data_IF_633279338071
#
_entry.id   IF_633279338071
#
_cell.length_a   1.000
_cell.length_b   1.000
_cell.length_c   1.000
_cell.angle_alpha   90.00
_cell.angle_beta   90.00
_cell.angle_gamma   90.00
#
_symmetry.space_group_name_H-M   'P 1'
#
loop_
_entity.id
_entity.type
_entity.pdbx_description
1 polymer ?
#
# COMPACT_ATOMS: atom_id res chain seq x y z
N UNK A 1 15.12 -8.42 10.02
CA UNK A 1 14.05 -7.89 10.86
C UNK A 1 13.22 -8.42 10.74
N UNK A 2 12.22 -8.67 11.65
CA UNK A 2 10.76 -9.46 12.28
C UNK A 2 9.61 -8.43 11.75
N UNK A 3 8.73 -9.34 10.87
CA UNK A 3 7.54 -8.85 10.69
C UNK A 3 6.65 -8.74 11.46
N UNK A 4 5.87 -7.43 11.83
CA UNK A 4 5.62 -6.85 12.89
C UNK A 4 3.86 -7.34 12.68
N UNK A 5 2.80 -7.17 13.61
CA UNK A 5 1.38 -7.38 13.51
C UNK A 5 1.09 -5.96 12.36
N UNK A 6 0.01 -6.56 11.23
CA UNK A 6 -0.23 -5.51 10.12
C UNK A 6 -0.88 -4.10 10.69
N UNK A 7 -0.74 -2.92 10.51
CA UNK A 7 -1.47 -1.86 10.69
C UNK A 7 -2.03 -1.08 9.13
N UNK A 8 -2.33 -0.16 9.63
CA UNK A 8 -2.75 0.97 8.60
C UNK A 8 -2.05 1.88 8.55
N UNK A 9 -0.97 2.74 7.74
CA UNK A 9 -0.33 3.58 7.76
C UNK A 9 -0.94 4.60 6.61
N UNK A 10 -0.44 6.09 6.80
CA UNK A 10 -0.52 7.11 6.27
C UNK A 10 1.13 7.35 5.49
N UNK A 11 1.25 7.96 4.37
CA UNK A 11 2.58 8.26 3.96
C UNK A 11 3.12 9.79 4.17
N UNK A 12 4.36 9.83 4.35
CA UNK A 12 4.45 11.91 3.78
C UNK A 12 4.46 11.53 2.44
N UNK A 13 3.37 13.32 2.09
CA UNK A 13 3.23 13.25 1.15
C UNK A 13 4.37 13.68 0.01
N UNK A 14 5.01 14.37 0.64
CA UNK A 14 6.72 14.90 0.54
C UNK A 14 7.55 13.07 -0.21
N UNK A 15 7.33 12.65 0.42
CA UNK A 15 8.03 11.38 0.04
C UNK A 15 7.48 10.94 -1.16
N UNK A 16 6.32 10.97 -0.94
CA UNK A 16 5.38 10.09 -2.20
C UNK A 16 5.81 11.11 -3.94
N UNK A 17 5.82 12.27 -3.24
CA UNK A 17 6.22 13.35 -4.72
C UNK A 17 7.74 12.82 -5.33
N UNK A 18 8.57 12.57 -4.18
CA UNK A 18 9.80 12.34 -4.38
C UNK A 18 10.18 11.01 -5.15
N UNK A 19 9.24 9.79 -4.53
CA UNK A 19 9.46 8.92 -5.38
C UNK A 19 9.08 9.02 -6.97
N UNK A 20 7.41 10.11 -6.80
CA UNK A 20 6.79 9.84 -8.36
C UNK A 20 7.78 10.85 -9.48
N UNK A 21 8.34 11.64 -8.91
CA UNK A 21 9.99 11.99 -9.46
C UNK A 21 10.60 10.83 -10.50
N UNK A 22 10.84 9.63 -9.88
CA UNK A 22 11.52 8.88 -10.30
C UNK A 22 10.91 7.70 -10.59
N UNK A 23 9.50 7.27 -10.51
CA UNK A 23 8.84 6.43 -11.24
C UNK A 23 7.43 7.31 -11.15
N UNK A 24 6.88 7.66 -12.57
CA UNK A 24 5.85 8.55 -12.72
C UNK A 24 4.54 7.47 -12.21
N UNK A 25 4.72 6.34 -12.11
CA UNK A 25 3.47 5.49 -12.04
C UNK A 25 3.20 5.51 -10.18
N UNK A 26 4.10 5.99 -9.73
CA UNK A 26 3.83 6.37 -8.46
C UNK A 26 2.74 7.09 -7.90
N UNK A 27 1.48 6.94 -7.47
CA UNK A 27 0.34 7.83 -7.85
C UNK A 27 0.96 8.94 -6.12
N UNK A 28 0.89 9.63 -6.94
CA UNK A 28 1.48 11.27 -6.87
C UNK A 28 -0.08 12.45 -6.59
N UNK A 29 -0.47 13.25 -5.54
CA UNK A 29 -1.18 14.41 -5.30
C UNK A 29 -0.39 15.61 -5.61
N UNK A 30 -0.61 16.50 -6.61
CA UNK A 30 -0.51 18.09 -6.61
C UNK A 30 -0.37 18.43 -5.23
N UNK A 31 0.46 19.60 -4.85
CA UNK A 31 0.13 20.13 -3.59
C UNK A 31 -1.03 21.03 -3.44
N UNK A 32 -1.41 21.72 -5.13
CA UNK A 32 -2.30 22.60 -5.17
C UNK A 32 -3.43 22.07 -4.82
N UNK A 33 -4.09 20.78 -5.21
CA UNK A 33 -5.69 19.98 -4.54
C UNK A 33 -5.53 19.76 -3.45
N UNK A 34 -4.80 20.16 -2.47
CA UNK A 34 -4.33 19.69 -0.82
C UNK A 34 -4.84 18.24 -1.03
N UNK A 35 -4.25 18.47 0.92
CA UNK A 35 -3.82 16.75 1.12
C UNK A 35 -4.84 15.59 1.22
N UNK A 36 -6.45 16.49 1.61
CA UNK A 36 -7.54 15.91 1.80
C UNK A 36 -8.53 15.12 0.85
N UNK A 37 -7.91 15.21 -0.54
CA UNK A 37 -8.21 14.29 -1.40
C UNK A 37 -7.75 13.11 -1.80
N UNK A 38 -6.78 12.65 -1.39
CA UNK A 38 -6.06 11.56 -1.60
C UNK A 38 -4.83 11.21 -0.64
N UNK A 39 -5.71 10.28 0.56
CA UNK A 39 -4.71 9.66 1.87
C UNK A 39 -4.23 7.91 0.93
N UNK A 40 -2.78 8.61 0.91
CA UNK A 40 -1.98 7.33 0.55
C UNK A 40 -2.05 6.41 1.58
N UNK A 41 -2.83 5.04 1.55
CA UNK A 41 -2.96 4.27 3.25
C UNK A 41 -2.61 2.64 2.57
N UNK A 42 -1.89 2.40 3.04
CA UNK A 42 -1.74 0.84 3.44
C UNK A 42 -1.29 0.13 4.40
N UNK A 43 -0.96 -0.99 3.76
CA UNK A 43 -0.45 -2.01 5.29
C UNK A 43 0.98 -2.17 4.89
N UNK A 44 2.04 -2.28 6.12
CA UNK A 44 3.59 -2.48 5.73
C UNK A 44 3.91 -3.73 5.96
N UNK A 45 4.57 -4.60 5.36
CA UNK A 45 4.98 -5.30 4.86
C UNK A 45 6.97 -5.85 4.88
N UNK A 46 7.30 -6.66 5.82
CA UNK A 46 9.09 -7.11 4.88
C UNK A 46 9.06 -7.73 4.31
N UNK A 47 9.67 -6.75 2.54
CA UNK A 47 10.35 -7.47 1.29
C UNK A 47 11.69 -7.25 1.82
N UNK A 48 12.74 -8.69 1.91
CA UNK A 48 14.38 -8.79 1.65
C UNK A 48 14.97 -7.98 2.35
N UNK A 49 14.12 -7.59 3.88
CA UNK A 49 14.68 -7.15 5.17
C UNK A 49 14.67 -5.04 5.07
N UNK A 50 13.30 -5.03 4.29
CA UNK A 50 13.39 -3.41 3.52
C UNK A 50 11.56 -3.90 4.38
N UNK A 51 11.03 -2.66 4.53
CA UNK A 51 10.06 -2.13 5.17
C UNK A 51 9.29 -1.64 3.46
N UNK A 52 7.77 -2.46 3.54
CA UNK A 52 7.54 -1.98 2.01
C UNK A 52 5.83 -1.42 2.49
N UNK A 53 5.41 -0.42 1.84
CA UNK A 53 3.89 0.25 2.10
C UNK A 53 2.97 -0.75 0.66
N UNK A 54 2.28 -1.75 0.72
CA UNK A 54 1.25 -2.27 -0.07
C UNK A 54 -0.07 -0.71 -0.19
N UNK A 55 0.31 -0.56 -1.16
CA UNK A 55 -1.39 0.66 -1.00
C UNK A 55 -2.61 -0.38 -1.20
N UNK A 56 -3.24 0.46 -0.44
CA UNK A 56 -4.89 0.10 -0.36
C UNK A 56 -5.87 1.04 -1.26
N UNK A 57 -6.62 0.51 -2.13
CA UNK A 57 -7.28 1.55 -2.69
C UNK A 57 -8.39 1.25 -3.00
N UNK A 58 -9.63 2.20 -2.89
CA UNK A 58 -10.76 2.01 -3.32
C UNK A 58 -11.28 1.18 -4.46
N UNK A 59 -12.40 0.37 -4.60
CA UNK A 59 -12.42 -0.44 -5.90
C UNK A 59 -13.47 0.35 -6.66
N UNK A 60 -13.03 0.27 -8.34
CA UNK A 60 -13.66 0.09 -9.55
C UNK A 60 -14.06 -0.97 -9.45
N UNK A 61 -14.97 -0.72 -10.75
CA UNK A 61 -16.13 -1.29 -11.61
C UNK A 61 -15.09 -2.61 -12.17
N UNK A 62 -14.12 -2.23 -12.85
CA UNK A 62 -13.61 -3.60 -13.15
C UNK A 62 -12.66 -4.23 -12.20
N UNK A 63 -12.65 -3.45 -11.23
CA UNK A 63 -12.16 -4.86 -9.94
C UNK A 63 -13.13 -6.25 -9.58
N UNK A 64 -14.31 -5.39 -9.64
CA UNK A 64 -15.43 -6.78 -9.75
C UNK A 64 -15.12 -8.10 -10.96
N UNK A 65 -14.62 -7.43 -12.02
CA UNK A 65 -14.50 -8.57 -12.38
C UNK A 65 -13.11 -9.32 -12.59
N UNK A 66 -11.96 -8.60 -11.71
CA UNK A 66 -10.96 -9.32 -12.15
C UNK A 66 -10.58 -10.40 -11.22
N UNK A 67 -9.94 -11.10 -11.50
CA UNK A 67 -9.33 -12.39 -10.55
C UNK A 67 -8.23 -11.58 -9.91
N UNK A 68 -7.61 -12.46 -8.61
CA UNK A 68 -6.82 -12.69 -7.76
C UNK A 68 -5.62 -12.96 -8.33
N UNK A 69 -4.76 -11.93 -8.45
CA UNK A 69 -3.31 -12.61 -9.29
C UNK A 69 -1.80 -12.09 -8.44
N UNK A 70 -0.80 -12.20 -8.74
CA UNK A 70 0.78 -12.28 -8.03
C UNK A 70 0.54 -10.99 -7.47
N UNK A 71 0.30 -10.04 -9.07
CA UNK A 71 0.44 -8.17 -8.24
C UNK A 71 -0.91 -7.91 -7.85
N UNK A 72 -2.09 -8.66 -7.34
CA UNK A 72 -3.42 -7.64 -7.26
C UNK A 72 -3.87 -8.54 -6.36
N UNK A 73 -4.90 -8.04 -5.21
CA UNK A 73 -6.00 -8.96 -4.38
C UNK A 73 -7.10 -8.66 -3.92
N UNK A 74 -8.27 -8.45 -4.13
CA UNK A 74 -9.62 -8.35 -3.23
C UNK A 74 -9.64 -8.21 -1.95
N UNK A 75 -10.34 -7.34 -1.44
CA UNK A 75 -10.72 -7.44 -0.03
C UNK A 75 -11.86 -7.72 -0.01
N UNK A 76 -12.68 -8.64 0.39
CA UNK A 76 -13.69 -9.26 0.68
C UNK A 76 -14.71 -9.27 1.85
N UNK A 77 -15.42 -8.68 2.22
CA UNK A 77 -16.23 -8.97 3.17
C UNK A 77 -16.81 -10.35 3.64
N UNK A 78 -17.40 -11.13 4.90
CA UNK A 78 -18.18 -12.15 4.88
C UNK A 78 -19.95 -12.13 4.09
N UNK A 79 -20.15 -10.70 3.97
CA UNK A 79 -21.24 -11.05 2.54
C UNK A 79 -20.73 -10.42 1.21
N UNK A 80 -19.58 -11.25 0.85
CA UNK A 80 -19.32 -11.30 -0.43
C UNK A 80 -19.51 -9.48 -1.26
N UNK A 81 -19.47 -8.41 -0.16
CA UNK A 81 -19.18 -7.25 -0.75
C UNK A 81 -17.59 -7.41 -0.57
N UNK A 82 -17.26 -6.36 -1.94
CA UNK A 82 -16.19 -5.60 -2.29
C UNK A 82 -15.65 -4.44 -1.41
N UNK A 83 -14.66 -4.56 -0.64
CA UNK A 83 -14.61 -3.08 0.17
C UNK A 83 -13.19 -2.70 -0.41
N UNK A 84 -12.28 -3.40 -0.73
CA UNK A 84 -11.00 -2.70 -1.21
C UNK A 84 -10.08 -3.54 -2.59
N UNK A 85 -9.24 -2.88 -2.33
CA UNK A 85 -8.11 -3.65 -3.35
C UNK A 85 -6.56 -3.51 -2.87
N UNK A 86 -5.85 -4.71 -3.15
CA UNK A 86 -4.28 -4.42 -2.52
C UNK A 86 -3.59 -4.15 -4.27
N UNK A 87 -2.88 -4.07 -4.32
CA UNK A 87 -1.59 -3.73 -5.61
C UNK A 87 -0.55 -3.67 -5.25
N UNK A 88 0.03 -4.46 -4.88
CA UNK A 88 1.48 -5.42 -4.61
C UNK A 88 2.16 -4.84 -5.63
N UNK A 89 1.80 -4.87 -7.36
CA UNK A 89 2.64 -4.14 -7.84
C UNK A 89 3.16 -2.51 -7.86
N UNK A 90 2.64 -2.18 -6.89
CA UNK A 90 2.61 0.02 -6.55
C UNK A 90 2.87 -0.27 -5.14
N UNK A 91 3.59 -1.33 -4.71
CA UNK A 91 4.25 -1.71 -3.66
C UNK A 91 5.20 -0.24 -3.41
N UNK A 92 5.61 0.40 -2.01
CA UNK A 92 6.68 1.17 -2.31
C UNK A 92 7.89 0.88 -1.30
N UNK A 93 8.71 0.94 -1.13
CA UNK A 93 10.06 1.19 0.02
C UNK A 93 9.65 2.06 0.97
N UNK A 94 10.04 2.12 1.96
CA UNK A 94 9.70 3.03 3.36
C UNK A 94 10.24 3.02 4.32
N UNK A 95 10.46 3.64 5.39
CA UNK A 95 11.32 3.86 6.52
C UNK A 95 10.04 4.07 7.56
N UNK A 96 10.35 3.93 8.69
CA UNK A 96 9.26 4.43 9.48
C UNK A 96 9.09 6.14 10.37
N UNK A 97 10.41 7.12 9.79
CA UNK A 97 9.47 8.34 9.54
C UNK A 97 8.92 8.86 8.53
N UNK A 98 8.51 8.30 7.39
CA UNK A 98 7.30 8.48 6.63
C UNK A 98 6.33 7.70 6.77
N UNK A 99 5.98 7.46 7.91
CA UNK A 99 4.63 6.03 7.95
C UNK A 99 3.99 7.00 9.44
N UNK A 100 2.67 6.96 9.22
CA UNK A 100 1.93 7.97 10.27
C UNK A 100 0.49 6.79 10.45
N UNK A 101 0.96 6.13 11.30
CA UNK A 101 -0.31 4.84 11.82
C UNK A 101 -1.65 5.96 11.89
N UNK A 102 -2.63 5.20 11.11
CA UNK A 102 -4.08 5.61 11.14
C UNK A 102 -4.52 5.22 12.37
N UNK A 103 -5.32 6.33 13.20
CA UNK A 103 -6.13 6.33 13.62
C UNK A 103 -7.55 6.12 13.57
N UNK A 104 -7.54 4.57 14.30
CA UNK A 104 -8.94 3.85 13.92
C UNK A 104 -9.79 4.55 15.19
N UNK A 105 -9.70 4.74 16.27
CA UNK A 105 -10.83 4.90 17.26
C UNK A 105 -12.14 6.40 16.64
N UNK A 106 -13.17 5.88 17.42
CA UNK A 106 -14.18 5.74 17.12
C UNK A 106 -14.28 7.47 18.17
N UNK A 107 -14.48 8.50 17.31
CA UNK A 107 -14.31 10.15 18.03
C UNK A 107 -15.68 10.34 18.03
N UNK A 108 -16.42 11.21 19.42
CA UNK A 108 -17.55 11.90 19.66
C UNK A 108 -18.02 12.85 18.56
N UNK A 109 -17.02 13.46 18.35
CA UNK A 109 -17.39 14.56 17.29
C UNK A 109 -17.05 14.01 15.72
N UNK A 110 -17.02 12.86 15.41
CA UNK A 110 -17.04 12.21 14.11
C UNK A 110 -17.69 12.49 13.42
N UNK A 111 -18.06 13.02 11.98
CA UNK A 111 -19.17 12.58 10.82
C UNK A 111 -19.56 11.50 10.97
N UNK A 112 -20.34 11.39 10.15
CA UNK A 112 -21.00 10.36 9.75
C UNK A 112 -20.21 9.67 8.41
N UNK A 113 -19.81 10.34 7.30
CA UNK A 113 -18.55 10.37 6.73
C UNK A 113 -17.33 9.53 6.93
N UNK A 114 -17.02 10.12 8.33
CA UNK A 114 -15.69 9.63 9.19
C UNK A 114 -15.48 8.32 9.86
N UNK A 115 -17.24 8.12 10.72
CA UNK A 115 -17.52 6.57 11.12
C UNK A 115 -17.60 5.82 9.90
N UNK A 116 -17.85 5.92 8.61
CA UNK A 116 -18.32 4.99 8.00
C UNK A 116 -16.54 4.52 7.31
N UNK A 117 -15.93 5.61 7.11
CA UNK A 117 -14.52 5.21 6.46
C UNK A 117 -13.48 5.04 7.68
N UNK A 118 -13.64 5.17 8.78
CA UNK A 118 -13.14 4.60 10.17
C UNK A 118 -13.20 2.70 10.42
N UNK A 119 -14.70 2.73 9.88
CA UNK A 119 -15.50 1.14 10.20
C UNK A 119 -14.68 0.07 8.67
N UNK A 120 -14.96 1.01 7.61
CA UNK A 120 -14.19 0.21 6.07
C UNK A 120 -12.85 0.21 6.49
N UNK A 121 -12.15 1.10 7.01
CA UNK A 121 -10.36 0.45 7.32
C UNK A 121 -10.24 -0.63 8.44
N UNK A 122 -10.73 -0.49 9.56
CA UNK A 122 -11.30 -1.73 10.62
C UNK A 122 -11.35 -2.92 9.39
N UNK A 123 -12.46 -3.00 8.56
CA UNK A 123 -13.07 -4.06 8.00
C UNK A 123 -11.47 -4.44 7.45
N UNK A 124 -11.05 -3.84 6.42
CA UNK A 124 -10.14 -3.99 5.63
C UNK A 124 -8.83 -4.34 6.35
N UNK A 125 -8.30 -3.89 6.82
CA UNK A 125 -7.10 -4.01 7.86
C UNK A 125 -7.22 -5.57 9.01
N UNK A 126 -8.92 -5.81 9.18
CA UNK A 126 -9.35 -6.79 10.00
C UNK A 126 -9.11 -8.53 8.88
N UNK A 127 -9.58 -8.49 7.43
CA UNK A 127 -9.25 -8.81 6.79
C UNK A 127 -8.05 -9.13 6.33
N UNK A 128 -7.03 -7.97 6.03
CA UNK A 128 -5.77 -8.49 6.16
C UNK A 128 -5.00 -9.15 7.11
N UNK A 129 -5.26 -8.84 8.29
CA UNK A 129 -4.79 -9.34 9.27
C UNK A 129 -4.80 -11.26 9.34
N UNK A 130 -6.24 -11.27 8.87
CA UNK A 130 -6.74 -12.85 8.67
C UNK A 130 -5.66 -13.57 7.17
N UNK A 131 -5.37 -12.83 6.74
CA UNK A 131 -4.67 -13.31 5.44
C UNK A 131 -3.45 -12.84 5.37
N UNK A 132 -2.73 -12.37 6.56
CA UNK A 132 -1.32 -12.08 6.82
C UNK A 132 -0.42 -12.63 5.63
N UNK A 133 -0.48 -14.08 6.15
CA UNK A 133 0.60 -14.88 6.01
C UNK A 133 0.74 -15.00 3.83
N UNK A 134 -0.47 -15.25 3.42
CA UNK A 134 -0.56 -15.22 2.13
C UNK A 134 -0.09 -13.75 1.46
N UNK A 135 -0.65 -12.60 2.03
CA UNK A 135 -0.38 -10.97 1.78
C UNK A 135 1.22 -10.97 1.48
N UNK A 136 1.85 -11.44 2.96
CA UNK A 136 3.36 -11.03 3.15
C UNK A 136 4.24 -11.67 1.90
N UNK A 137 3.67 -13.49 1.98
CA UNK A 137 3.90 -14.52 0.48
C UNK A 137 3.92 -13.81 -0.37
N UNK A 138 3.10 -13.31 -0.96
CA UNK A 138 2.79 -12.65 -2.18
C UNK A 138 3.42 -11.32 -2.47
N UNK A 139 3.76 -10.53 -1.63
CA UNK A 139 4.75 -9.31 -1.84
C UNK A 139 5.88 -9.45 -1.69
N UNK A 140 6.69 -10.77 -1.05
CA UNK A 140 8.04 -11.31 -1.05
C UNK A 140 8.59 -11.92 -2.78
N UNK A 141 7.71 -13.17 -2.71
CA UNK A 141 7.14 -13.03 -4.17
C UNK A 141 7.44 -12.21 -5.27
N UNK A 142 6.78 -11.40 -5.20
CA UNK A 142 6.49 -10.69 -6.24
C UNK A 142 7.42 -9.66 -5.83
N UNK A 143 8.37 -8.92 -5.05
CA UNK A 143 9.62 -8.30 -4.90
C UNK A 143 10.48 -9.52 -5.55
N UNK A 144 10.73 -10.34 -5.19
CA UNK A 144 12.04 -11.24 -5.76
C UNK A 144 11.67 -11.29 -7.48
N UNK A 145 10.50 -11.69 -7.72
CA UNK A 145 10.12 -11.73 -9.20
C UNK A 145 10.79 -10.21 -9.95
N UNK A 146 10.61 -9.34 -9.60
CA UNK A 146 10.83 -7.99 -9.94
C UNK A 146 12.06 -7.64 -10.30
N UNK A 147 12.93 -7.94 -8.62
CA UNK A 147 14.45 -7.81 -8.92
C UNK A 147 15.11 -8.24 -9.06
N UNK A 148 14.76 -9.82 -9.06
CA UNK A 148 15.77 -10.85 -9.91
C UNK A 148 15.88 -10.53 -11.50
N UNK A 149 16.83 -11.57 -12.45
CA UNK A 149 16.77 -11.83 -13.43
C UNK A 149 15.89 -12.73 -14.33
N UNK A 150 14.23 -12.70 -13.65
CA UNK A 150 13.68 -13.65 -14.26
C UNK A 150 12.47 -13.06 -15.08
N UNK A 151 11.92 -14.15 -16.17
CA UNK A 151 11.17 -13.86 -17.72
C UNK A 151 9.33 -13.73 -16.57
N UNK A 152 9.30 -13.07 -15.57
CA UNK A 152 7.92 -12.65 -15.13
C UNK A 152 7.48 -11.71 -15.96
N UNK A 153 6.20 -11.98 -16.66
CA UNK A 153 5.45 -10.69 -17.87
C UNK A 153 5.13 -9.95 -16.67
N UNK A 154 4.48 -10.18 -15.76
CA UNK A 154 3.71 -9.06 -15.02
C UNK A 154 5.01 -8.15 -14.37
N UNK A 155 6.24 -7.95 -14.42
CA UNK A 155 7.25 -7.11 -14.14
C UNK A 155 7.08 -5.51 -15.05
N UNK A 156 6.53 -5.53 -16.44
CA UNK A 156 6.07 -3.69 -16.60
C UNK A 156 5.14 -3.48 -16.12
N UNK A 157 3.91 -4.13 -15.37
CA UNK A 157 3.01 -3.68 -14.20
C UNK A 157 3.27 -3.13 -12.95
N UNK A 158 4.75 -3.58 -12.54
CA UNK A 158 5.08 -3.70 -11.42
C UNK A 158 5.88 -2.02 -11.20
N UNK A 159 5.91 -1.02 -10.45
CA UNK A 159 7.16 -0.14 -10.33
C UNK A 159 8.30 -1.38 -10.39
N UNK A 160 9.36 -0.14 -10.57
CA UNK A 160 11.30 0.18 -10.41
C UNK A 160 11.41 -0.17 -8.96
N UNK A 161 11.04 -1.51 -8.40
CA UNK A 161 11.54 -1.44 -6.95
C UNK A 161 12.85 -1.10 -6.87
N UNK A 162 13.76 -1.63 -7.46
CA UNK A 162 15.15 -1.40 -6.84
C UNK A 162 15.12 0.33 -7.21
N UNK A 163 15.29 0.51 -8.09
CA UNK A 163 15.22 2.05 -8.24
C UNK A 163 14.45 3.34 -7.28
N UNK A 164 13.08 2.59 -7.06
CA UNK A 164 12.88 2.73 -5.70
C UNK A 164 13.62 2.58 -4.50
N UNK A 165 13.96 1.49 -3.93
CA UNK A 165 15.06 1.01 -2.82
C UNK A 165 16.01 2.38 -3.05
N UNK A 166 16.62 2.35 -3.77
CA UNK A 166 18.30 3.70 -3.97
C UNK A 166 17.34 5.33 -3.71
N UNK A 167 16.41 5.24 -3.98
CA UNK A 167 15.97 7.00 -3.82
C UNK A 167 15.56 6.83 -2.59
N UNK A 168 14.78 5.70 -1.79
CA UNK A 168 14.38 5.80 -0.53
C UNK A 168 16.00 5.84 0.41
N UNK A 169 16.90 5.48 0.11
CA UNK A 169 18.39 5.68 0.95
C UNK A 169 18.83 6.78 0.36
N UNK A 170 18.79 7.66 -0.52
CA UNK A 170 19.08 8.68 -0.74
C UNK A 170 18.30 9.52 0.04
N UNK A 171 16.55 9.48 -0.13
CA UNK A 171 15.69 10.48 0.48
C UNK A 171 16.49 10.57 2.17
N UNK A 172 16.50 9.35 2.76
CA UNK A 172 16.71 9.27 4.40
C UNK A 172 18.20 9.53 4.91
N UNK A 173 19.25 9.57 3.81
CA UNK A 173 20.58 10.46 3.98
C UNK A 173 20.68 11.71 4.16
N UNK A 174 19.58 12.64 3.32
CA UNK A 174 19.56 14.00 3.10
C UNK A 174 18.64 14.83 4.82
N UNK A 175 18.40 13.77 5.57
CA UNK A 175 17.37 14.10 6.89
C UNK A 175 18.53 14.02 7.86
#
# INVERSE_FOLDING_TARGET
>A
MKQERLNLYRIDMKYIRNLHNVDNRVSSVSPQIGEQHRIYVGIVVICNERKYLIPLSHPVEKHKRMNPRADFDKIINKNGKLLGVLNYNLMIPVEEQQLLKVDLKADKDDSAGEKYYKQLCIDELNWCRKHADVIINKANCLHQLCTSESNYKGKMRCLDFKRLEAECEKYNMRK
#
